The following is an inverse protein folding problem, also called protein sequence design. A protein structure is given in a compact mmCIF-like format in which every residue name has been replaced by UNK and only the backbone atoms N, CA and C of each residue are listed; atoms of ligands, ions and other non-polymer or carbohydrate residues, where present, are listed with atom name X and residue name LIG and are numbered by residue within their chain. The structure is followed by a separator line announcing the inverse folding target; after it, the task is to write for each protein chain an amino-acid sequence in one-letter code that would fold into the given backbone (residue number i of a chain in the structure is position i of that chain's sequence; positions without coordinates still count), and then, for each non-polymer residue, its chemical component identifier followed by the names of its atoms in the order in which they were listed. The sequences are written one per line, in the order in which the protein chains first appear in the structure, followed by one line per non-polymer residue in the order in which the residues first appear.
data_IF_565536000714
#
_entry.id   IF_565536000714
#
_cell.length_a   1.000
_cell.length_b   1.000
_cell.length_c   1.000
_cell.angle_alpha   90.00
_cell.angle_beta   90.00
_cell.angle_gamma   90.00
#
_symmetry.space_group_name_H-M   'P 1'
#
loop_
_entity.id
_entity.type
_entity.pdbx_description
1 polymer ?
#
# COMPACT_ATOMS: atom_id res chain seq x y z
N UNK A 1 8.01 57.49 -4.27
CA UNK A 1 9.18 58.18 -4.61
C UNK A 1 8.61 59.89 -5.00
N UNK A 2 9.38 60.67 -4.51
CA UNK A 2 9.47 61.76 -4.92
C UNK A 2 9.13 62.48 -5.88
N UNK A 3 8.40 63.85 -6.72
CA UNK A 3 8.06 63.60 -8.07
C UNK A 3 9.79 64.52 -8.69
N UNK A 4 10.62 64.41 -7.98
CA UNK A 4 12.29 64.73 -8.32
C UNK A 4 13.09 63.14 -8.78
N UNK A 5 12.27 62.32 -8.54
CA UNK A 5 12.85 60.92 -8.60
C UNK A 5 13.55 60.03 -7.35
N UNK A 6 13.59 61.03 -6.43
CA UNK A 6 14.53 60.47 -5.05
C UNK A 6 13.64 59.59 -4.78
N UNK A 7 14.61 58.08 -3.70
CA UNK A 7 13.69 57.33 -2.73
C UNK A 7 14.07 58.23 -1.64
N UNK A 8 13.04 58.00 -0.55
CA UNK A 8 12.87 58.07 0.78
C UNK A 8 13.29 56.68 1.71
N UNK A 9 13.86 56.67 2.67
CA UNK A 9 14.00 55.08 2.94
C UNK A 9 12.77 55.87 4.18
N UNK A 10 12.01 54.79 4.25
CA UNK A 10 10.38 54.35 4.96
C UNK A 10 10.92 53.27 5.92
N UNK A 11 11.02 53.21 7.02
CA UNK A 11 10.30 52.55 8.15
C UNK A 11 9.38 52.57 8.43
N UNK A 12 8.97 51.03 8.85
CA UNK A 12 7.32 50.61 8.69
C UNK A 12 7.48 49.21 9.35
N UNK A 13 6.37 48.55 10.74
CA UNK A 13 7.19 47.89 11.82
C UNK A 13 6.26 46.71 10.69
N UNK A 14 6.65 45.63 11.26
CA UNK A 14 6.29 44.83 10.57
C UNK A 14 4.94 43.70 10.06
N UNK A 15 4.21 44.25 11.50
CA UNK A 15 3.30 43.58 11.25
C UNK A 15 2.39 44.49 10.28
N UNK A 16 2.51 46.03 9.93
CA UNK A 16 1.99 46.87 8.80
C UNK A 16 2.66 46.24 7.86
N UNK A 17 4.24 46.24 7.66
CA UNK A 17 4.25 46.01 6.38
C UNK A 17 3.96 44.59 5.59
N UNK A 18 3.66 43.54 6.81
CA UNK A 18 2.78 42.88 5.67
C UNK A 18 0.95 42.17 5.95
N UNK A 19 0.56 43.49 6.46
CA UNK A 19 -0.57 43.83 7.00
C UNK A 19 -1.44 42.34 8.14
N UNK A 20 0.08 42.35 8.81
CA UNK A 20 -0.87 41.44 9.99
C UNK A 20 -1.89 42.00 10.81
N UNK A 21 -3.37 42.13 10.47
CA UNK A 21 -4.34 42.98 11.32
C UNK A 21 -4.12 42.70 13.11
N UNK A 22 -3.76 41.55 13.08
CA UNK A 22 -3.66 40.76 15.08
C UNK A 22 -4.58 40.34 15.01
N UNK A 23 -5.39 39.73 14.09
CA UNK A 23 -6.83 38.91 14.33
C UNK A 23 -6.02 37.37 14.42
N UNK A 24 -7.05 36.99 15.86
CA UNK A 24 -6.41 35.67 15.96
C UNK A 24 -6.73 34.61 15.05
N UNK A 25 -7.49 34.81 14.11
CA UNK A 25 -8.18 34.18 12.99
C UNK A 25 -6.69 34.13 11.93
N UNK A 26 -6.43 35.36 11.96
CA UNK A 26 -5.44 35.42 10.55
C UNK A 26 -4.19 34.80 11.11
N UNK A 27 -3.28 33.95 9.46
CA UNK A 27 -2.10 33.81 9.94
C UNK A 27 -1.90 34.10 8.40
N UNK A 28 -0.17 33.83 8.18
CA UNK A 28 0.65 34.12 7.22
C UNK A 28 1.66 33.37 7.00
N UNK A 29 1.77 33.04 5.86
CA UNK A 29 2.20 31.99 4.88
C UNK A 29 2.98 32.13 4.17
N UNK A 30 4.73 32.07 4.29
CA UNK A 30 5.69 32.86 3.31
C UNK A 30 7.01 31.20 2.84
N UNK A 31 7.38 31.39 1.65
CA UNK A 31 8.42 30.73 1.43
C UNK A 31 9.93 30.92 1.72
N UNK A 32 10.63 30.16 2.54
CA UNK A 32 11.75 31.07 2.52
C UNK A 32 12.52 30.06 1.31
N UNK A 33 13.06 31.20 0.48
CA UNK A 33 13.84 30.24 -1.07
C UNK A 33 15.02 30.00 -1.00
N UNK A 34 15.92 29.71 0.53
CA UNK A 34 16.98 29.27 0.76
C UNK A 34 16.66 27.51 0.82
N UNK A 35 15.72 27.74 1.91
CA UNK A 35 15.44 26.26 1.78
C UNK A 35 14.50 25.23 1.35
N UNK A 36 13.93 25.66 0.45
CA UNK A 36 12.40 25.58 0.12
C UNK A 36 11.36 25.32 0.26
N UNK A 37 11.63 25.89 1.71
CA UNK A 37 10.27 25.49 2.57
C UNK A 37 9.27 26.33 2.61
N UNK A 38 7.98 25.83 3.01
CA UNK A 38 7.03 26.93 3.45
C UNK A 38 7.23 26.81 4.90
N UNK A 39 6.43 28.14 5.58
CA UNK A 39 6.49 28.69 6.89
C UNK A 39 5.17 29.84 7.08
N UNK A 40 4.52 29.20 8.11
CA UNK A 40 3.38 29.42 8.97
C UNK A 40 3.46 30.40 9.60
N UNK A 41 2.89 31.76 10.02
CA UNK A 41 3.44 32.58 11.26
C UNK A 41 2.05 32.83 11.81
N UNK A 42 1.65 32.95 12.93
CA UNK A 42 0.51 33.85 13.75
C UNK A 42 0.29 35.27 12.97
N UNK A 43 -0.69 35.69 12.68
CA UNK A 43 -0.87 37.20 13.16
C UNK A 43 -0.87 37.68 14.50
N UNK A 44 -1.53 37.83 15.28
CA UNK A 44 -1.33 38.11 16.31
C UNK A 44 0.25 38.11 17.18
N UNK A 45 0.77 37.00 16.72
CA UNK A 45 2.15 36.50 17.40
C UNK A 45 3.22 37.49 16.88
N UNK A 46 2.93 37.84 15.01
CA UNK A 46 3.90 38.81 14.69
C UNK A 46 3.68 40.22 15.26
N UNK A 47 2.28 40.69 15.54
CA UNK A 47 1.98 41.91 15.83
C UNK A 47 2.21 42.13 17.00
N UNK A 48 2.40 41.45 18.25
CA UNK A 48 3.25 41.27 19.57
C UNK A 48 4.55 41.45 19.75
N UNK A 49 4.59 40.37 19.27
CA UNK A 49 6.38 39.85 19.39
C UNK A 49 7.00 39.76 18.02
N UNK A 50 6.57 40.22 16.87
CA UNK A 50 7.53 39.75 15.67
C UNK A 50 7.67 38.55 15.46
N UNK A 51 8.90 38.29 14.33
CA UNK A 51 9.41 37.27 14.14
C UNK A 51 10.67 36.96 14.93
N UNK A 52 10.82 35.79 15.16
CA UNK A 52 12.42 35.51 15.86
C UNK A 52 13.04 34.55 15.09
N UNK A 53 14.28 34.54 14.72
CA UNK A 53 15.21 33.98 13.92
C UNK A 53 16.68 33.54 15.08
N UNK A 54 16.86 32.07 14.84
CA UNK A 54 18.07 31.86 15.09
C UNK A 54 18.79 31.49 14.41
N UNK A 55 20.18 32.45 14.00
CA UNK A 55 20.89 32.65 12.63
C UNK A 55 22.02 32.11 13.29
N UNK A 56 23.01 30.93 12.67
CA UNK A 56 24.10 30.19 12.72
C UNK A 56 24.79 31.69 11.95
N UNK A 57 26.49 31.03 11.98
CA UNK A 57 27.24 31.73 11.09
C UNK A 57 27.08 31.73 10.01
N UNK A 58 27.07 32.72 8.93
CA UNK A 58 26.30 32.95 7.35
C UNK A 58 24.97 31.81 7.01
N UNK A 59 24.52 31.90 7.70
CA UNK A 59 22.93 31.31 7.53
C UNK A 59 22.36 32.40 7.04
N UNK A 60 21.33 32.86 6.40
CA UNK A 60 20.47 33.54 5.48
C UNK A 60 19.13 32.79 5.57
N UNK A 61 17.90 33.75 5.62
CA UNK A 61 16.75 33.62 5.03
C UNK A 61 16.32 34.21 4.25
N UNK A 62 15.44 33.81 3.27
CA UNK A 62 14.97 34.83 2.36
C UNK A 62 13.85 34.31 2.09
N UNK A 63 12.58 34.64 2.44
CA UNK A 63 10.88 34.94 2.90
C UNK A 63 10.36 35.83 1.82
N UNK A 64 10.11 34.79 0.67
CA UNK A 64 9.28 34.96 -0.64
C UNK A 64 8.00 34.98 -0.52
N UNK A 65 6.88 35.25 -1.55
CA UNK A 65 5.58 34.74 -1.74
C UNK A 65 4.50 34.70 -0.78
N UNK A 66 4.49 35.58 0.34
CA UNK A 66 3.99 36.21 1.58
C UNK A 66 2.58 35.99 0.93
N UNK A 67 1.93 35.42 2.03
CA UNK A 67 -0.07 35.17 1.61
C UNK A 67 -0.82 35.40 3.08
N UNK A 68 -1.83 35.55 3.01
CA UNK A 68 -2.41 35.58 4.15
C UNK A 68 -3.74 34.37 4.29
N UNK A 69 -3.51 34.08 5.23
CA UNK A 69 -4.10 32.22 5.69
C UNK A 69 -5.44 33.07 6.84
N UNK A 70 -6.80 32.21 6.61
CA UNK A 70 -7.60 32.79 7.85
C UNK A 70 -8.11 31.26 8.32
N UNK A 71 -7.63 31.32 9.97
CA UNK A 71 -8.39 29.87 9.73
C UNK A 71 -9.74 29.94 9.92
N UNK A 72 -10.56 28.83 9.39
CA UNK A 72 -11.98 28.65 9.32
C UNK A 72 -11.96 26.82 9.64
N UNK A 73 -13.40 26.76 9.80
CA UNK A 73 -13.83 25.07 10.05
C UNK A 73 -12.72 24.06 8.97
N UNK A 74 -12.47 24.34 8.13
CA UNK A 74 -12.06 23.61 6.24
C UNK A 74 -10.59 24.04 6.46
N UNK A 75 -9.84 24.99 7.19
CA UNK A 75 -8.47 25.40 7.10
C UNK A 75 -8.08 25.91 9.09
N UNK A 76 -7.97 24.60 9.02
CA UNK A 76 -7.70 24.97 10.80
C UNK A 76 -6.61 25.01 11.03
N UNK A 77 -5.95 26.68 10.34
CA UNK A 77 -4.48 27.01 10.00
C UNK A 77 -3.63 26.93 11.36
N UNK A 78 -4.78 26.99 12.42
CA UNK A 78 -4.50 27.06 14.09
C UNK A 78 -4.04 25.81 14.57
N UNK A 79 -4.36 24.43 14.08
CA UNK A 79 -4.03 23.95 14.73
C UNK A 79 -2.93 23.04 14.01
N UNK A 80 -2.66 23.52 12.81
CA UNK A 80 -1.22 22.98 11.96
C UNK A 80 -0.72 23.95 12.51
N UNK A 81 -0.70 25.24 12.87
CA UNK A 81 0.78 26.33 13.22
C UNK A 81 1.19 25.40 14.28
N UNK A 82 0.14 25.42 15.18
CA UNK A 82 0.55 24.41 16.59
C UNK A 82 1.10 23.29 16.67
N UNK A 83 0.68 22.44 15.85
CA UNK A 83 1.17 21.30 15.36
C UNK A 83 2.76 21.28 14.95
N UNK A 84 2.99 22.15 13.89
CA UNK A 84 4.57 22.43 12.90
C UNK A 84 5.23 23.13 13.63
N UNK A 85 4.63 23.71 15.26
CA UNK A 85 5.72 24.31 15.75
C UNK A 85 7.20 25.52 15.77
N UNK A 86 6.85 25.85 14.60
CA UNK A 86 7.61 26.60 13.91
C UNK A 86 8.62 26.02 12.79
N UNK A 87 8.65 24.56 12.62
CA UNK A 87 9.21 23.78 11.59
C UNK A 87 8.50 24.49 10.60
N UNK A 88 9.14 24.52 9.47
CA UNK A 88 8.94 24.59 7.94
C UNK A 88 8.53 23.16 7.32
N UNK A 89 8.03 23.31 6.28
CA UNK A 89 7.54 22.18 5.62
C UNK A 89 7.57 22.33 4.26
N UNK A 90 7.99 21.17 3.43
CA UNK A 90 7.49 21.42 1.70
C UNK A 90 6.12 22.33 0.92
N UNK A 91 5.22 22.06 1.57
CA UNK A 91 3.63 22.73 1.59
C UNK A 91 3.52 22.50 2.72
N UNK A 92 2.71 23.87 2.78
CA UNK A 92 1.28 23.94 3.83
C UNK A 92 0.13 23.03 3.41
N UNK A 93 -0.13 23.25 2.38
CA UNK A 93 -1.09 22.65 1.78
C UNK A 93 -1.62 21.09 2.32
N UNK A 94 0.21 20.40 1.57
CA UNK A 94 0.28 19.33 1.64
C UNK A 94 0.48 19.08 3.18
N UNK A 95 0.83 19.39 4.10
CA UNK A 95 0.78 19.37 5.54
C UNK A 95 -0.95 20.15 5.97
N UNK A 96 -1.66 20.66 5.54
CA UNK A 96 -2.88 20.65 5.92
C UNK A 96 -3.85 19.78 5.27
N UNK A 97 -3.55 18.74 4.16
CA UNK A 97 -4.77 17.19 4.03
C UNK A 97 -4.01 16.68 5.47
N UNK A 98 -2.31 16.44 5.72
CA UNK A 98 -2.48 15.35 6.43
C UNK A 98 -2.88 15.64 7.60
N UNK A 99 -2.97 16.69 8.51
CA UNK A 99 -3.50 17.29 9.86
C UNK A 99 -4.93 16.52 9.63
N UNK A 100 -5.70 17.04 8.07
CA UNK A 100 -7.16 16.67 8.39
C UNK A 100 -7.30 15.16 7.61
N UNK A 101 -6.57 14.34 7.32
CA UNK A 101 -6.63 13.05 7.09
C UNK A 101 -5.86 11.95 8.62
N UNK A 102 -5.78 12.86 9.14
CA UNK A 102 -5.03 12.45 10.46
C UNK A 102 -5.85 11.20 11.04
N UNK A 103 -7.21 11.19 11.82
CA UNK A 103 -8.06 10.77 12.26
C UNK A 103 -8.29 9.19 11.23
N UNK A 104 -8.36 9.42 10.28
CA UNK A 104 -8.93 7.95 9.60
C UNK A 104 -7.13 7.26 9.44
N UNK A 105 -6.30 7.97 9.11
CA UNK A 105 -4.85 7.09 9.51
C UNK A 105 -4.59 6.72 10.67
N UNK A 106 -5.14 7.60 11.88
CA UNK A 106 -5.14 7.19 13.35
C UNK A 106 -6.05 5.86 13.55
N UNK A 107 -7.10 5.72 12.80
CA UNK A 107 -7.99 4.50 13.12
C UNK A 107 -7.53 3.46 12.43
N UNK A 108 -6.95 3.66 11.23
CA UNK A 108 -6.24 2.66 10.27
C UNK A 108 -5.09 1.45 10.70
N UNK A 109 -4.52 2.61 11.33
CA UNK A 109 -2.94 2.26 12.21
C UNK A 109 -3.36 1.71 13.47
N UNK A 110 -4.51 2.29 14.67
CA UNK A 110 -5.28 1.33 15.14
C UNK A 110 -5.40 -0.03 14.58
N UNK A 111 -6.47 -0.67 14.09
CA UNK A 111 -7.23 -1.81 13.44
C UNK A 111 -6.03 -2.43 13.08
N UNK A 112 -4.67 -2.37 12.16
CA UNK A 112 -3.60 -3.19 11.74
C UNK A 112 -2.61 -2.96 13.14
N UNK A 113 -3.29 -3.83 14.40
CA UNK A 113 -2.09 -4.19 15.38
C UNK A 113 -1.81 -5.02 15.74
N UNK A 114 -0.74 -5.72 15.76
CA UNK A 114 0.29 -6.97 15.83
C UNK A 114 -0.64 -8.29 16.74
N UNK A 115 -0.87 -7.78 18.03
CA UNK A 115 -1.15 -8.73 19.65
C UNK A 115 -2.55 -8.79 18.65
N UNK A 116 -3.41 -8.11 17.91
CA UNK A 116 -5.06 -8.41 17.88
C UNK A 116 -4.99 -9.34 16.85
N UNK A 117 -4.25 -9.14 15.64
CA UNK A 117 -4.33 -9.71 14.80
C UNK A 117 -3.41 -11.74 14.91
N UNK A 118 -2.70 -10.96 15.82
CA UNK A 118 -1.95 -12.73 16.45
C UNK A 118 -2.88 -13.74 17.17
N UNK A 119 -4.17 -13.02 18.20
CA UNK A 119 -5.27 -13.30 18.80
C UNK A 119 -6.31 -14.11 18.12
N UNK A 120 -6.71 -13.13 16.82
CA UNK A 120 -7.46 -13.19 15.98
C UNK A 120 -7.23 -14.43 15.22
N UNK A 121 -5.78 -15.11 14.60
CA UNK A 121 -6.01 -16.02 13.67
C UNK A 121 -4.67 -16.99 14.93
N UNK A 122 -4.75 -17.10 15.83
CA UNK A 122 -3.95 -18.31 16.80
C UNK A 122 -2.60 -18.14 15.99
N UNK A 123 -1.80 -17.13 15.88
CA UNK A 123 -0.48 -16.90 15.32
C UNK A 123 0.35 -16.72 16.29
N UNK A 124 1.38 -17.40 16.52
CA UNK A 124 2.43 -16.95 17.88
C UNK A 124 2.90 -15.20 17.49
N UNK A 125 2.46 -14.39 18.11
CA UNK A 125 3.09 -12.99 18.52
C UNK A 125 4.24 -13.10 18.42
N UNK A 126 5.17 -12.33 17.87
CA UNK A 126 7.02 -11.90 18.30
C UNK A 126 6.87 -11.71 19.88
N UNK A 127 7.75 -12.42 19.99
CA UNK A 127 8.19 -11.97 21.86
C UNK A 127 8.93 -10.64 21.10
N UNK A 128 8.80 -9.37 21.82
CA UNK A 128 9.38 -7.63 21.86
C UNK A 128 10.58 -8.60 22.09
N UNK A 129 12.29 -8.34 21.03
CA UNK A 129 13.20 -9.29 21.39
C UNK A 129 13.78 -7.90 22.57
N UNK A 130 14.16 -8.22 23.65
CA UNK A 130 15.34 -7.62 24.82
C UNK A 130 15.92 -6.78 23.70
N UNK A 131 16.62 -5.60 23.79
CA UNK A 131 17.46 -5.11 23.29
C UNK A 131 18.74 -5.53 23.47
N UNK A 132 19.70 -5.95 22.57
CA UNK A 132 20.81 -6.48 22.95
C UNK A 132 21.67 -6.12 23.81
N UNK A 133 21.91 -6.86 24.91
CA UNK A 133 22.90 -6.20 26.06
C UNK A 133 23.98 -7.08 25.59
N UNK A 134 25.08 -5.87 24.84
CA UNK A 134 26.37 -6.89 24.51
C UNK A 134 27.02 -7.18 25.74
N UNK A 135 27.17 -8.45 25.17
CA UNK A 135 28.27 -9.16 25.83
C UNK A 135 29.92 -9.05 25.33
N UNK A 136 30.41 -8.29 26.59
CA UNK A 136 31.79 -8.42 25.77
C UNK A 136 32.62 -10.27 26.66
N UNK A 137 33.65 -10.47 25.94
CA UNK A 137 33.58 -11.88 26.26
C UNK A 137 35.31 -12.01 27.20
N UNK A 138 34.53 -12.96 28.20
CA UNK A 138 35.98 -13.51 28.99
C UNK A 138 35.65 -14.83 29.72
N UNK A 139 36.90 -15.86 30.31
CA UNK A 139 36.54 -17.17 29.44
C UNK A 139 36.26 -18.68 30.09
N UNK A 140 36.13 -19.55 29.62
CA UNK A 140 36.62 -21.21 29.80
C UNK A 140 36.98 -21.36 31.45
N UNK A 141 35.21 -22.33 31.85
CA UNK A 141 36.23 -23.59 32.72
C UNK A 141 35.04 -24.48 32.61
N UNK A 142 35.38 -25.75 32.28
CA UNK A 142 34.59 -27.10 32.08
C UNK A 142 34.67 -27.52 33.57
N UNK A 143 33.07 -28.25 33.83
CA UNK A 143 32.98 -29.24 34.54
C UNK A 143 31.67 -30.04 34.44
N UNK A 144 31.78 -31.11 33.94
CA UNK A 144 30.88 -32.53 33.87
C UNK A 144 30.16 -32.63 35.21
N UNK A 145 28.55 -32.88 35.40
CA UNK A 145 28.42 -33.88 36.55
C UNK A 145 27.20 -34.61 35.28
N UNK A 146 26.73 -35.86 35.68
CA UNK A 146 25.49 -37.08 35.30
C UNK A 146 25.05 -36.65 36.84
N UNK A 147 23.59 -36.94 36.79
CA UNK A 147 22.77 -38.41 36.70
C UNK A 147 21.04 -37.33 36.70
N UNK A 148 20.84 -39.13 36.31
CA UNK A 148 19.16 -39.12 37.03
C UNK A 148 17.93 -38.19 36.59
N UNK A 149 17.33 -39.05 35.38
CA UNK A 149 15.94 -38.67 35.39
C UNK A 149 14.85 -39.39 36.59
N UNK A 150 14.02 -39.09 37.03
CA UNK A 150 13.21 -39.36 37.61
C UNK A 150 11.41 -39.62 36.74
N UNK A 151 11.01 -40.80 36.78
CA UNK A 151 9.61 -41.27 35.68
C UNK A 151 8.20 -40.69 36.01
N UNK A 152 8.15 -40.55 34.71
CA UNK A 152 6.38 -40.48 34.58
C UNK A 152 5.25 -39.40 34.91
N UNK A 153 4.39 -39.00 34.15
CA UNK A 153 2.84 -38.87 34.48
C UNK A 153 2.34 -38.81 33.49
N UNK A 154 1.40 -39.24 32.64
CA UNK A 154 0.77 -38.87 31.62
C UNK A 154 0.23 -37.53 31.85
N UNK A 155 0.31 -36.36 30.57
CA UNK A 155 -0.74 -35.16 30.08
C UNK A 155 -1.71 -35.69 29.85
N UNK A 156 -2.70 -35.90 30.54
CA UNK A 156 -3.77 -35.70 30.33
C UNK A 156 -4.39 -34.45 29.74
N UNK A 157 -4.41 -34.42 28.04
CA UNK A 157 -5.07 -33.70 27.22
C UNK A 157 -6.80 -32.66 27.59
N UNK A 158 -6.86 -31.90 28.69
CA UNK A 158 -7.44 -31.11 29.16
C UNK A 158 -8.04 -30.59 28.41
N UNK A 159 -9.58 -30.73 27.83
CA UNK A 159 -10.19 -30.22 27.07
C UNK A 159 -10.92 -28.97 27.53
N UNK A 160 -9.53 -27.89 28.35
CA UNK A 160 -10.25 -26.72 29.08
C UNK A 160 -9.16 -25.44 28.19
N UNK A 161 -8.47 -26.00 27.12
CA UNK A 161 -7.72 -25.07 26.29
C UNK A 161 -8.78 -24.68 24.78
N UNK A 162 -9.85 -25.01 24.62
CA UNK A 162 -10.22 -24.89 23.18
C UNK A 162 -11.31 -23.67 23.45
N UNK A 163 -12.05 -23.36 24.72
CA UNK A 163 -12.38 -22.82 25.39
C UNK A 163 -12.00 -21.37 25.55
N UNK A 164 -10.87 -21.04 25.63
CA UNK A 164 -10.26 -19.98 26.50
C UNK A 164 -9.74 -19.71 24.90
N UNK A 165 -9.71 -20.71 23.83
CA UNK A 165 -8.93 -19.62 22.63
C UNK A 165 -9.80 -19.36 22.11
N UNK A 166 -10.90 -20.26 21.42
CA UNK A 166 -12.18 -19.47 21.08
C UNK A 166 -12.73 -18.42 21.86
N UNK A 167 -12.86 -17.77 22.78
CA UNK A 167 -13.30 -16.51 23.98
C UNK A 167 -12.23 -15.57 23.33
N UNK A 168 -10.96 -15.88 23.84
CA UNK A 168 -9.66 -14.63 23.43
C UNK A 168 -9.95 -14.42 21.38
N UNK A 169 -10.85 -15.62 21.02
CA UNK A 169 -10.77 -15.31 19.24
C UNK A 169 -12.19 -14.27 18.77
N UNK A 170 -12.89 -14.27 19.50
CA UNK A 170 -14.31 -13.78 19.96
C UNK A 170 -13.67 -12.29 20.20
N UNK A 171 -13.57 -12.20 21.67
CA UNK A 171 -13.08 -10.93 22.02
C UNK A 171 -11.80 -10.06 21.24
N UNK A 172 -10.94 -10.62 19.96
CA UNK A 172 -10.59 -9.85 19.68
C UNK A 172 -11.19 -9.91 17.91
N UNK A 173 -12.09 -10.58 17.47
CA UNK A 173 -12.86 -10.28 16.50
C UNK A 173 -13.84 -9.09 17.10
N UNK A 174 -14.39 -8.78 18.33
CA UNK A 174 -15.35 -7.89 18.70
C UNK A 174 -14.27 -6.39 19.29
N UNK A 175 -13.69 -6.59 19.15
CA UNK A 175 -12.24 -5.34 19.12
C UNK A 175 -11.60 -4.52 17.85
N UNK A 176 -11.66 -6.05 16.75
CA UNK A 176 -11.46 -5.54 15.58
C UNK A 176 -12.74 -5.09 14.83
N UNK A 177 -13.68 -5.43 15.23
CA UNK A 177 -15.24 -4.50 14.58
C UNK A 177 -15.51 -3.12 15.40
N UNK A 178 -14.78 -3.11 16.44
CA UNK A 178 -15.01 -1.73 17.14
C UNK A 178 -14.30 -0.98 16.51
N UNK A 179 -12.64 -0.99 16.30
CA UNK A 179 -11.45 -0.70 15.77
C UNK A 179 -12.25 -0.16 13.59
N UNK A 180 -12.62 -0.97 13.16
CA UNK A 180 -13.32 -0.64 11.67
C UNK A 180 -14.22 0.13 12.01
N UNK A 181 -15.33 -0.17 12.80
CA UNK A 181 -15.78 0.86 12.69
C UNK A 181 -15.59 2.42 13.20
N UNK A 182 -14.93 2.44 13.62
CA UNK A 182 -14.14 4.06 14.30
C UNK A 182 -13.48 5.00 12.92
N UNK A 183 -13.03 3.71 12.08
CA UNK A 183 -12.31 4.08 11.31
C UNK A 183 -13.74 4.59 9.66
N UNK A 184 -14.64 4.05 9.94
CA UNK A 184 -15.25 4.23 8.89
C UNK A 184 -16.26 5.11 9.48
N UNK A 185 -16.45 5.29 10.42
CA UNK A 185 -16.99 6.98 10.82
C UNK A 185 -16.11 8.04 11.17
N UNK A 186 -15.08 7.89 11.03
CA UNK A 186 -13.86 8.99 10.87
C UNK A 186 -13.90 9.39 9.32
N UNK A 187 -14.03 8.06 8.13
CA UNK A 187 -14.04 8.28 7.13
C UNK A 187 -15.28 9.35 6.88
N UNK A 188 -16.56 9.13 6.82
CA UNK A 188 -17.41 10.01 7.01
C UNK A 188 -17.52 11.29 7.65
N UNK A 189 -16.87 11.41 8.31
CA UNK A 189 -16.76 12.53 9.47
C UNK A 189 -16.11 13.84 8.61
N UNK A 190 -14.98 13.28 7.33
CA UNK A 190 -14.16 13.95 6.46
C UNK A 190 -15.54 14.52 5.25
N UNK A 191 -15.91 14.18 5.30
CA UNK A 191 -16.95 14.20 4.13
C UNK A 191 -18.17 15.37 4.59
N UNK A 192 -18.95 15.58 5.94
CA UNK A 192 -19.58 16.48 6.32
C UNK A 192 -19.01 17.47 7.05
N UNK A 193 -17.50 17.68 6.81
CA UNK A 193 -16.96 19.07 6.36
C UNK A 193 -17.00 19.36 4.76
N UNK A 194 -16.94 20.95 5.42
CA UNK A 194 -17.05 22.00 3.82
C UNK A 194 -15.47 21.64 3.46
N UNK A 195 -14.38 20.47 3.95
CA UNK A 195 -13.22 20.37 3.15
C UNK A 195 -12.94 19.01 2.16
N UNK A 196 -14.25 18.55 2.13
CA UNK A 196 -14.33 17.10 1.35
C UNK A 196 -13.42 17.47 -0.26
N UNK A 197 -14.01 19.18 -0.90
CA UNK A 197 -13.88 18.95 -2.08
C UNK A 197 -11.85 19.50 -1.62
N UNK A 198 -11.17 19.71 -1.22
CA UNK A 198 -9.91 20.41 -0.93
C UNK A 198 -9.01 18.76 -1.41
N UNK A 199 -9.69 17.88 -0.47
CA UNK A 199 -9.17 16.55 -0.48
C UNK A 199 -9.49 15.82 -1.47
N UNK A 200 -9.80 15.94 -2.14
CA UNK A 200 -10.62 14.59 -3.25
C UNK A 200 -11.38 14.12 -2.92
N UNK A 201 -11.94 14.23 -1.92
CA UNK A 201 -13.10 13.01 -1.36
C UNK A 201 -14.39 13.27 -2.27
N UNK A 202 -15.15 12.73 -2.45
CA UNK A 202 -16.43 12.27 -2.70
C UNK A 202 -17.11 13.23 -1.90
N UNK A 203 -17.99 13.97 -2.38
CA UNK A 203 -19.26 15.52 -1.69
C UNK A 203 -19.64 14.32 -1.37
N UNK A 204 -20.37 14.50 -0.29
CA UNK A 204 -21.73 14.23 0.37
C UNK A 204 -22.68 13.19 -0.06
N UNK A 205 -23.46 13.48 -1.29
CA UNK A 205 -24.51 13.44 -1.98
C UNK A 205 -24.21 11.89 -2.50
N UNK A 206 -22.89 11.55 -2.81
CA UNK A 206 -22.04 10.02 -3.70
C UNK A 206 -22.10 9.16 -2.56
N UNK A 207 -22.23 9.15 -1.23
CA UNK A 207 -22.32 8.33 -0.23
C UNK A 207 -23.39 7.33 -0.11
N UNK A 208 -23.31 6.57 -0.69
CA UNK A 208 -24.72 5.66 -0.82
C UNK A 208 -24.70 4.17 0.20
N UNK A 209 -23.76 4.09 1.40
CA UNK A 209 -23.59 2.66 2.26
C UNK A 209 -24.33 3.19 3.28
N UNK A 210 -23.92 2.55 4.32
CA UNK A 210 -24.20 2.54 5.58
C UNK A 210 -23.01 1.95 6.78
N UNK A 211 -22.46 2.31 7.66
CA UNK A 211 -21.70 2.23 8.51
C UNK A 211 -21.62 0.44 9.49
N UNK A 212 -22.84 0.28 9.53
CA UNK A 212 -23.40 -1.22 10.00
C UNK A 212 -23.56 -2.59 9.08
N UNK A 213 -23.95 -1.86 7.49
CA UNK A 213 -23.95 -2.88 6.74
C UNK A 213 -22.09 -3.16 6.13
N UNK A 214 -21.66 -2.09 6.23
CA UNK A 214 -19.94 -2.44 6.09
C UNK A 214 -19.43 -2.91 6.63
N UNK A 215 -19.59 -2.85 8.09
CA UNK A 215 -19.30 -3.73 9.37
C UNK A 215 -19.16 -5.10 9.11
N UNK A 216 -21.21 -5.32 8.90
CA UNK A 216 -21.09 -6.53 9.12
C UNK A 216 -20.38 -7.59 7.88
N UNK A 217 -20.51 -7.31 6.66
CA UNK A 217 -19.58 -7.27 5.35
C UNK A 217 -18.22 -7.37 5.58
N UNK A 218 -17.02 -6.74 6.51
CA UNK A 218 -15.93 -6.95 7.03
C UNK A 218 -16.15 -7.84 8.06
N UNK A 219 -17.23 -8.00 8.62
CA UNK A 219 -16.42 -9.27 9.67
C UNK A 219 -16.76 -10.65 9.26
N UNK A 220 -18.05 -10.36 8.18
CA UNK A 220 -18.28 -12.13 7.41
C UNK A 220 -16.66 -12.48 6.24
N UNK A 221 -16.44 -11.18 6.13
CA UNK A 221 -15.14 -11.55 4.91
C UNK A 221 -13.63 -11.75 5.54
N UNK A 222 -13.49 -11.33 7.16
CA UNK A 222 -12.77 -11.61 8.25
C UNK A 222 -12.93 -13.16 8.51
N UNK A 223 -13.99 -13.34 8.86
CA UNK A 223 -14.54 -14.61 9.63
C UNK A 223 -13.82 -15.57 8.12
N UNK A 224 -14.74 -15.80 7.31
CA UNK A 224 -13.90 -16.33 5.90
C UNK A 224 -13.01 -16.20 5.69
N UNK A 225 -12.04 -14.96 5.92
CA UNK A 225 -10.58 -15.71 5.34
C UNK A 225 -9.72 -16.66 6.09
N UNK A 226 -10.11 -16.66 7.46
CA UNK A 226 -9.42 -17.59 8.02
C UNK A 226 -9.77 -19.26 8.19
N UNK A 227 -10.69 -19.74 6.66
CA UNK A 227 -10.59 -20.81 5.82
C UNK A 227 -10.03 -21.12 4.83
N UNK A 228 -9.30 -20.23 4.42
CA UNK A 228 -8.46 -19.74 3.47
C UNK A 228 -7.15 -20.69 3.76
N UNK A 229 -6.57 -20.72 4.62
CA UNK A 229 -5.46 -22.16 4.50
C UNK A 229 -6.07 -23.21 4.26
N UNK A 230 -7.17 -23.73 4.92
CA UNK A 230 -7.34 -25.31 4.79
C UNK A 230 -7.94 -25.36 3.19
N UNK A 231 -8.99 -24.44 2.08
CA UNK A 231 -8.71 -24.49 1.26
C UNK A 231 -7.71 -25.23 0.59
N UNK A 232 -6.09 -24.85 0.20
CA UNK A 232 -5.12 -25.49 -0.37
C UNK A 232 -5.65 -26.83 -0.17
N UNK A 233 -5.77 -27.56 0.38
CA UNK A 233 -6.36 -29.28 0.62
C UNK A 233 -7.10 -29.76 -0.21
N UNK A 234 -7.95 -28.35 -0.78
CA UNK A 234 -9.09 -29.17 -1.83
C UNK A 234 -8.30 -28.71 -3.68
N UNK A 235 -7.31 -28.03 -3.65
CA UNK A 235 -6.51 -27.83 -4.67
C UNK A 235 -5.91 -29.07 -4.98
N UNK A 236 -5.62 -28.86 -6.47
CA UNK A 236 -4.85 -30.51 -7.36
C UNK A 236 -3.66 -30.72 -7.25
N UNK A 237 -3.03 -29.27 -6.71
CA UNK A 237 -1.41 -29.05 -6.49
C UNK A 237 -1.19 -27.92 -5.48
N UNK A 238 -0.29 -28.52 -4.50
CA UNK A 238 -0.07 -28.05 -3.42
C UNK A 238 -0.04 -26.00 -3.79
N UNK A 239 0.19 -25.40 -3.22
CA UNK A 239 0.12 -23.96 -3.59
C UNK A 239 1.70 -23.66 -3.48
N UNK A 240 2.02 -22.90 -4.36
CA UNK A 240 3.30 -22.66 -5.09
C UNK A 240 3.93 -21.59 -3.63
N UNK A 241 5.31 -21.51 -3.53
CA UNK A 241 6.04 -20.36 -3.23
C UNK A 241 5.23 -18.77 -3.09
N UNK A 242 5.38 -18.84 -4.48
CA UNK A 242 4.67 -17.95 -4.76
C UNK A 242 3.62 -17.32 -3.86
N UNK A 243 2.51 -18.27 -4.12
CA UNK A 243 1.01 -18.03 -3.23
C UNK A 243 1.41 -18.15 -1.51
N UNK A 244 1.94 -19.12 -1.17
CA UNK A 244 2.08 -18.93 0.27
C UNK A 244 3.14 -17.57 0.07
N UNK A 245 3.91 -17.36 -0.51
CA UNK A 245 4.58 -15.65 0.09
C UNK A 245 3.73 -14.52 0.51
N UNK A 246 2.51 -14.49 -0.31
CA UNK A 246 1.22 -13.46 -0.33
C UNK A 246 -0.06 -13.84 0.81
N UNK A 247 -0.61 -15.20 0.28
CA UNK A 247 -1.63 -15.72 1.23
C UNK A 247 -1.08 -16.43 2.42
N UNK A 248 -2.55 -15.92 3.14
CA UNK A 248 -2.47 -16.95 4.12
C UNK A 248 -2.42 -18.42 4.84
N UNK A 249 -1.06 -18.82 5.38
CA UNK A 249 -1.17 -20.36 5.12
C UNK A 249 -0.93 -20.65 6.86
N UNK A 250 -0.24 -21.91 7.12
CA UNK A 250 0.04 -22.80 8.64
C UNK A 250 1.06 -22.13 9.32
N UNK A 251 1.84 -21.02 7.98
CA UNK A 251 3.40 -20.27 9.12
C UNK A 251 3.44 -19.59 10.30
N UNK A 252 3.76 -19.01 10.94
CA UNK A 252 3.80 -17.96 12.19
C UNK A 252 4.29 -16.68 11.73
N UNK A 253 5.64 -16.17 11.56
CA UNK A 253 5.86 -15.13 11.69
C UNK A 253 5.13 -14.23 10.81
N UNK A 254 5.71 -14.65 9.31
CA UNK A 254 5.36 -14.25 8.08
C UNK A 254 3.95 -14.25 7.67
N UNK A 255 3.13 -15.27 8.05
CA UNK A 255 1.77 -15.14 7.98
C UNK A 255 0.81 -13.91 8.46
N UNK A 256 1.41 -13.39 9.84
CA UNK A 256 0.84 -12.25 10.38
C UNK A 256 0.93 -10.85 9.16
N UNK A 257 2.08 -10.49 8.68
CA UNK A 257 1.68 -9.60 8.04
C UNK A 257 0.86 -10.15 6.53
N UNK A 258 0.77 -11.11 6.25
CA UNK A 258 -0.40 -11.70 5.13
C UNK A 258 -1.77 -11.52 6.05
N UNK A 259 -2.45 -12.12 6.84
CA UNK A 259 -3.58 -11.54 8.04
C UNK A 259 -3.42 -9.90 8.10
N UNK A 260 -2.76 -9.14 8.08
CA UNK A 260 -2.64 -7.65 7.92
C UNK A 260 -2.80 -7.41 6.92
N UNK A 261 -2.44 -7.50 5.64
CA UNK A 261 -2.78 -7.35 4.38
C UNK A 261 -4.01 -7.83 3.79
N UNK A 262 -4.86 -8.54 4.62
CA UNK A 262 -6.13 -9.15 4.05
C UNK A 262 -7.15 -8.62 5.04
N UNK A 263 -6.88 -8.27 5.92
CA UNK A 263 -7.70 -7.17 7.32
C UNK A 263 -7.45 -5.81 6.85
N UNK A 264 -6.33 -5.31 6.12
CA UNK A 264 -5.98 -4.23 5.41
C UNK A 264 -7.13 -3.87 3.96
N UNK A 265 -7.28 -5.33 2.86
CA UNK A 265 -8.18 -5.05 1.91
C UNK A 265 -9.25 -4.83 2.39
N UNK A 266 -10.12 -6.06 3.21
CA UNK A 266 -11.36 -6.25 4.42
C UNK A 266 -11.67 -4.75 4.33
N UNK A 267 -11.02 -3.86 4.77
CA UNK A 267 -11.19 -2.55 5.73
C UNK A 267 -11.53 -1.46 4.51
N UNK A 268 -10.55 -1.80 3.58
CA UNK A 268 -10.73 -0.76 2.19
C UNK A 268 -11.98 -1.42 1.54
N UNK A 269 -12.23 -2.26 1.54
CA UNK A 269 -13.75 -2.89 0.61
C UNK A 269 -14.69 -2.08 1.41
N UNK A 270 -14.70 -2.20 3.17
CA UNK A 270 -15.92 -1.84 3.39
C UNK A 270 -15.65 -0.40 3.44
N UNK A 271 -14.58 0.77 3.48
CA UNK A 271 -14.94 1.91 2.90
C UNK A 271 -15.57 1.97 1.83
N UNK A 272 -15.04 1.50 0.40
CA UNK A 272 -15.84 1.24 -0.55
C UNK A 272 -17.38 1.20 -0.65
N UNK A 273 -17.83 0.34 0.51
CA UNK A 273 -19.43 -0.01 0.26
C UNK A 273 -20.35 1.26 1.10
N UNK A 274 -19.16 2.16 2.05
CA UNK A 274 -19.66 3.50 2.46
C UNK A 274 -19.69 4.43 1.14
N UNK A 275 -18.95 4.50 0.36
CA UNK A 275 -19.40 5.43 -0.93
C UNK A 275 -20.40 4.49 -2.27
N UNK A 276 -19.88 3.31 -2.82
CA UNK A 276 -20.53 2.87 -3.44
C UNK A 276 -21.11 1.56 -3.13
N UNK A 277 -22.80 1.23 -3.16
CA UNK A 277 -22.86 -0.15 -2.62
C UNK A 277 -23.04 -0.93 -4.13
N UNK A 278 -23.04 -0.59 -5.18
CA UNK A 278 -22.62 -0.82 -7.10
C UNK A 278 -21.59 -1.46 -6.93
N UNK A 279 -20.65 -0.48 -6.70
CA UNK A 279 -19.59 -0.82 -7.35
C UNK A 279 -18.21 -0.33 -6.00
N UNK A 280 -18.52 -1.21 -4.61
CA UNK A 280 -17.61 -0.98 -3.90
C UNK A 280 -16.15 -1.47 -4.01
N UNK A 281 -15.79 -2.20 -4.77
CA UNK A 281 -14.30 -2.33 -5.22
C UNK A 281 -13.96 -0.93 -5.84
N UNK A 282 -14.13 -0.65 -6.95
CA UNK A 282 -13.59 0.53 -7.83
C UNK A 282 -13.60 2.15 -6.41
N UNK A 283 -14.94 2.07 -5.72
CA UNK A 283 -15.00 3.01 -4.99
C UNK A 283 -14.16 2.91 -3.41
N UNK A 284 -13.74 1.81 -2.96
CA UNK A 284 -12.48 1.47 -2.04
C UNK A 284 -11.02 1.44 -2.94
N UNK A 285 -10.58 1.65 -3.93
CA UNK A 285 -9.55 1.80 -4.49
C UNK A 285 -9.76 3.67 -4.94
N UNK A 286 -10.85 4.54 -4.87
CA UNK A 286 -11.00 5.74 -5.38
C UNK A 286 -10.50 6.11 -3.87
N UNK A 287 -11.50 6.00 -3.13
CA UNK A 287 -11.39 6.49 -1.29
C UNK A 287 -9.29 6.36 -0.81
N UNK A 288 -8.81 5.14 -1.41
CA UNK A 288 -7.71 4.77 -1.04
C UNK A 288 -6.98 5.77 -1.68
N UNK A 289 -6.89 6.25 -2.61
CA UNK A 289 -5.80 7.50 -3.12
C UNK A 289 -6.73 8.77 -2.71
N UNK A 290 -7.62 9.05 -2.46
CA UNK A 290 -8.14 9.90 -1.54
C UNK A 290 -7.85 10.46 -0.35
N UNK A 291 -7.57 9.77 -0.14
CA UNK A 291 -7.42 9.44 2.04
C UNK A 291 -6.30 9.40 1.95
N UNK A 292 -5.12 8.87 0.78
CA UNK A 292 -3.47 8.93 0.74
C UNK A 292 -2.97 7.53 1.63
N UNK A 293 -4.08 6.60 1.45
CA UNK A 293 -3.49 5.41 2.01
C UNK A 293 -2.51 4.69 2.51
N UNK A 294 -1.61 4.84 1.33
CA UNK A 294 -0.38 4.29 0.49
C UNK A 294 0.24 4.01 2.18
N UNK A 295 0.77 5.00 2.46
CA UNK A 295 2.16 5.57 3.51
C UNK A 295 1.60 4.87 4.85
N UNK A 296 0.52 4.94 5.30
CA UNK A 296 -0.01 4.93 6.62
C UNK A 296 -0.44 3.39 6.32
N UNK A 297 -0.61 2.46 5.66
CA UNK A 297 -0.64 1.48 5.11
C UNK A 297 0.64 0.48 5.05
N UNK A 298 1.72 1.37 4.76
CA UNK A 298 3.05 0.79 4.44
C UNK A 298 3.65 1.00 6.19
N UNK A 299 3.09 1.63 6.64
CA UNK A 299 4.07 2.15 8.01
C UNK A 299 2.78 1.32 9.14
N UNK A 300 2.01 0.89 8.91
CA UNK A 300 0.98 0.08 9.74
C UNK A 300 1.77 -1.00 9.21
N UNK A 301 2.59 -2.04 8.34
CA UNK A 301 2.89 -2.90 7.72
C UNK A 301 4.11 -3.62 8.36
N UNK A 302 4.84 -2.29 8.71
CA UNK A 302 6.15 -2.39 9.29
C UNK A 302 6.20 -2.86 10.45
N UNK A 303 5.30 -2.72 11.33
CA UNK A 303 4.93 -3.60 12.35
C UNK A 303 4.41 -4.85 12.90
N UNK A 304 4.33 -5.68 11.57
CA UNK A 304 4.53 -6.86 11.23
C UNK A 304 5.87 -7.80 10.77
N UNK A 305 6.79 -6.43 10.81
CA UNK A 305 7.66 -6.93 10.10
C UNK A 305 8.16 -7.03 8.72
N UNK A 306 7.41 -6.08 7.78
CA UNK A 306 7.62 -5.73 6.37
C UNK A 306 8.54 -4.77 6.42
N UNK A 307 9.90 -5.49 5.73
CA UNK A 307 11.20 -4.07 5.86
C UNK A 307 10.82 -3.38 4.38
N UNK A 308 12.18 -2.51 3.66
CA UNK A 308 12.18 -1.81 2.73
C UNK A 308 10.79 -1.93 1.76
N UNK A 309 11.16 -2.42 0.66
CA UNK A 309 9.88 -2.45 -0.44
C UNK A 309 8.82 -3.28 0.15
N UNK A 310 9.11 -4.69 0.98
CA UNK A 310 7.61 -5.36 1.58
C UNK A 310 6.49 -4.23 1.72
N UNK A 311 6.55 -3.28 2.81
CA UNK A 311 5.68 -2.76 3.34
C UNK A 311 4.89 -1.76 2.02
N UNK A 312 5.44 -1.43 1.11
CA UNK A 312 4.48 -0.41 0.29
C UNK A 312 4.08 -1.43 -1.11
N UNK A 313 4.82 -3.01 -1.50
CA UNK A 313 3.95 -3.61 -1.92
C UNK A 313 2.91 -4.35 -1.20
N UNK A 314 2.73 -4.46 -0.19
CA UNK A 314 1.30 -5.20 0.74
C UNK A 314 0.32 -4.05 0.33
N UNK A 315 1.15 -2.97 0.42
CA UNK A 315 0.10 -1.24 0.56
C UNK A 315 -0.34 -1.52 -0.56
N UNK A 316 0.42 -1.53 -1.98
CA UNK A 316 -0.13 -1.42 -3.46
C UNK A 316 -0.57 -2.73 -3.87
N UNK A 317 -0.79 -3.76 -3.28
CA UNK A 317 -1.68 -5.33 -3.07
C UNK A 317 -2.67 -5.35 -2.69
N UNK A 318 -3.03 -3.77 -1.49
CA UNK A 318 -4.32 -3.84 -0.89
C UNK A 318 -5.13 -3.16 -1.91
N UNK A 319 -4.86 -1.78 -2.76
CA UNK A 319 -5.44 -1.25 -3.51
C UNK A 319 -5.25 -1.74 -4.70
N UNK A 320 -4.56 -2.76 -5.38
CA UNK A 320 -4.45 -3.31 -6.72
C UNK A 320 -5.62 -4.63 -6.87
N UNK A 321 -5.53 -4.92 -5.95
CA UNK A 321 -6.83 -5.97 -6.39
C UNK A 321 -8.64 -5.37 -6.01
N UNK A 322 -8.34 -4.24 -5.53
CA UNK A 322 -9.78 -3.33 -5.60
C UNK A 322 -9.86 -2.55 -6.98
N UNK A 323 -8.74 -1.82 -7.61
CA UNK A 323 -8.59 -0.99 -8.59
C UNK A 323 -9.05 -2.04 -10.00
N UNK A 324 -8.95 -3.31 -10.30
CA UNK A 324 -8.88 -4.74 -10.77
C UNK A 324 -9.79 -5.57 -10.98
N UNK A 325 -11.03 -5.31 -10.09
CA UNK A 325 -12.36 -6.36 -9.72
C UNK A 325 -12.28 -7.15 -10.83
N UNK A 326 -12.56 -6.39 -12.34
CA UNK A 326 -13.41 -7.12 -13.38
C UNK A 326 -11.89 -7.79 -13.98
N UNK A 327 -10.91 -8.23 -12.97
CA UNK A 327 -10.05 -8.67 -13.76
C UNK A 327 -9.63 -9.76 -13.40
N UNK A 328 -9.87 -10.02 -12.49
CA UNK A 328 -9.31 -11.33 -11.11
C UNK A 328 -9.41 -12.45 -11.46
N UNK A 329 -8.79 -13.45 -10.76
CA UNK A 329 -9.15 -15.02 -11.49
C UNK A 329 -10.57 -15.32 -10.22
N UNK A 330 -11.62 -15.50 -10.90
CA UNK A 330 -12.98 -15.78 -10.25
C UNK A 330 -13.84 -14.67 -10.57
N UNK A 331 -13.47 -13.69 -11.42
CA UNK A 331 -14.53 -12.40 -11.80
C UNK A 331 -14.98 -13.29 -13.05
N UNK A 332 -16.29 -12.78 -13.22
CA UNK A 332 -16.93 -13.09 -14.76
C UNK A 332 -16.44 -12.63 -15.87
N UNK A 333 -16.62 -14.11 -16.71
CA UNK A 333 -16.04 -13.88 -17.81
C UNK A 333 -15.85 -13.05 -18.83
N UNK A 334 -16.88 -11.90 -19.12
CA UNK A 334 -17.29 -10.40 -19.82
C UNK A 334 -15.67 -9.49 -19.60
N UNK A 335 -14.38 -10.16 -19.46
CA UNK A 335 -14.05 -9.06 -19.34
C UNK A 335 -12.55 -8.87 -21.45
N UNK A 336 -13.56 -8.46 -21.95
CA UNK A 336 -12.97 -8.07 -23.38
C UNK A 336 -11.38 -8.30 -23.19
N UNK A 337 -10.19 -8.31 -22.59
CA UNK A 337 -8.78 -8.89 -21.96
C UNK A 337 -8.58 -8.94 -20.93
N UNK A 338 -8.32 -10.10 -20.57
CA UNK A 338 -7.51 -10.77 -19.18
C UNK A 338 -6.57 -9.50 -18.57
N UNK A 339 -5.90 -8.93 -19.53
CA UNK A 339 -4.43 -8.11 -18.81
C UNK A 339 -4.70 -6.68 -19.20
N UNK A 340 -5.83 -6.22 -19.43
CA UNK A 340 -5.60 -4.47 -19.03
C UNK A 340 -5.60 -3.68 -17.90
N UNK A 341 -5.08 -4.38 -17.01
CA UNK A 341 -4.62 -4.21 -15.76
C UNK A 341 -3.09 -3.68 -15.68
N UNK A 342 -2.27 -3.90 -17.29
CA UNK A 342 -1.38 -3.62 -17.06
C UNK A 342 -1.36 -1.97 -17.15
N UNK A 343 -1.97 -1.44 -17.73
CA UNK A 343 -1.99 0.65 -17.81
C UNK A 343 -2.47 1.13 -16.42
N UNK A 344 -2.36 0.02 -14.96
CA UNK A 344 -2.12 0.40 -13.63
C UNK A 344 -0.73 0.58 -13.01
N UNK A 345 -0.01 1.89 -12.81
CA UNK A 345 1.11 1.72 -12.34
C UNK A 345 1.57 1.12 -11.05
N UNK A 346 0.49 0.80 -10.21
CA UNK A 346 0.84 -0.07 -8.84
C UNK A 346 0.95 -1.60 -9.33
N UNK A 347 -0.05 -1.88 -9.93
CA UNK A 347 0.78 -3.15 -10.78
C UNK A 347 1.68 -3.54 -11.78
N UNK A 348 2.30 -2.49 -12.60
CA UNK A 348 3.63 -2.60 -13.15
C UNK A 348 4.53 -2.93 -12.21
N UNK A 349 4.73 -1.48 -10.95
CA UNK A 349 5.62 -1.48 -10.11
C UNK A 349 5.73 -2.96 -9.40
N UNK A 350 4.62 -3.63 -8.83
CA UNK A 350 4.44 -4.37 -8.04
C UNK A 350 5.00 -6.25 -8.63
N UNK A 351 4.74 -5.86 -10.49
CA UNK A 351 5.11 -7.59 -11.02
C UNK A 351 6.77 -7.25 -11.95
N UNK A 352 7.31 -5.56 -11.21
CA UNK A 352 8.82 -5.47 -11.70
C UNK A 352 8.87 -5.23 -13.13
N UNK A 353 8.15 -4.36 -13.82
CA UNK A 353 7.86 -3.93 -14.84
C UNK A 353 9.65 -3.67 -15.44
N UNK A 354 10.88 -3.71 -16.45
CA UNK A 354 11.75 -2.95 -17.14
C UNK A 354 12.35 -3.25 -18.48
N UNK A 355 12.72 -2.15 -18.94
CA UNK A 355 12.88 -2.19 -20.33
C UNK A 355 13.98 -2.73 -20.94
N UNK A 356 14.27 -3.75 -21.48
CA UNK A 356 15.47 -4.35 -22.28
C UNK A 356 15.50 -4.65 -23.82
N UNK A 357 16.61 -3.75 -24.40
CA UNK A 357 16.87 -3.62 -25.89
C UNK A 357 15.13 -3.02 -26.36
N UNK A 358 14.30 -2.19 -25.87
CA UNK A 358 13.30 -1.41 -26.20
C UNK A 358 11.86 -1.85 -26.29
N UNK A 359 12.21 -3.53 -25.71
CA UNK A 359 11.28 -4.36 -25.07
C UNK A 359 10.80 -4.31 -23.69
N UNK A 360 9.29 -4.26 -23.54
CA UNK A 360 9.24 -4.24 -22.10
C UNK A 360 8.61 -5.70 -21.49
N UNK A 361 9.77 -6.08 -20.44
CA UNK A 361 9.68 -7.07 -19.53
C UNK A 361 9.00 -7.44 -18.37
N UNK A 362 8.41 -8.11 -17.31
CA UNK A 362 7.87 -7.72 -15.93
C UNK A 362 8.50 -9.11 -15.50
N UNK A 363 9.02 -9.49 -13.88
CA UNK A 363 9.09 -10.51 -13.19
C UNK A 363 8.37 -11.86 -13.23
N UNK A 364 8.91 -12.62 -13.35
CA UNK A 364 8.26 -13.73 -13.70
C UNK A 364 7.48 -13.88 -12.01
N UNK A 365 8.16 -14.13 -11.22
CA UNK A 365 8.18 -14.21 -9.55
C UNK A 365 7.24 -13.37 -8.72
N UNK A 366 7.51 -12.41 -9.42
CA UNK A 366 6.40 -10.75 -8.97
C UNK A 366 5.16 -11.12 -9.79
N UNK A 367 4.96 -11.48 -10.92
CA UNK A 367 3.65 -11.62 -11.23
C UNK A 367 2.95 -13.09 -10.86
N UNK A 368 3.65 -14.03 -10.56
CA UNK A 368 2.74 -15.38 -9.83
C UNK A 368 2.75 -14.31 -8.08
N UNK A 369 2.79 -14.09 -7.50
CA UNK A 369 2.98 -13.95 -6.23
C UNK A 369 1.79 -12.80 -6.32
N UNK A 370 1.58 -11.73 -7.52
CA UNK A 370 0.37 -10.68 -7.69
C UNK A 370 -0.65 -11.51 -8.12
N UNK A 371 -0.73 -12.34 -9.04
CA UNK A 371 -1.98 -13.21 -9.66
C UNK A 371 -2.55 -13.69 -8.44
N UNK A 372 -1.91 -14.90 -7.64
CA UNK A 372 -2.22 -15.53 -6.38
C UNK A 372 -3.02 -14.17 -5.24
N UNK A 373 -2.22 -12.91 -5.23
CA UNK A 373 -3.13 -12.41 -4.33
C UNK A 373 -4.65 -11.57 -4.78
N UNK A 374 -4.07 -11.52 -6.41
CA UNK A 374 -5.55 -11.03 -7.19
C UNK A 374 -6.61 -12.23 -7.16
N UNK A 375 -6.56 -13.40 -6.96
CA UNK A 375 -7.41 -14.39 -6.68
C UNK A 375 -7.86 -14.34 -5.06
N UNK A 376 -7.77 -13.26 -3.93
CA UNK A 376 -8.09 -13.56 -2.74
C UNK A 376 -9.71 -13.33 -2.99
N UNK A 377 -10.28 -11.99 -3.61
CA UNK A 377 -11.77 -12.46 -3.44
C UNK A 377 -12.43 -13.60 -4.00
N UNK A 378 -11.87 -13.93 -4.43
CA UNK A 378 -12.84 -15.16 -4.89
C UNK A 378 -12.62 -16.40 -3.78
N UNK A 379 -10.91 -16.56 -3.58
CA UNK A 379 -10.67 -17.46 -2.13
C UNK A 379 -12.19 -16.81 -0.89
N UNK A 380 -12.17 -15.91 -0.82
CA UNK A 380 -12.96 -15.27 0.26
C UNK A 380 -14.25 -15.83 -0.02
N UNK A 381 -14.75 -15.33 -1.03
CA UNK A 381 -16.05 -15.81 -1.62
C UNK A 381 -16.33 -17.00 -1.76
N UNK A 382 -15.45 -17.91 -2.12
CA UNK A 382 -15.45 -19.53 -2.18
C UNK A 382 -15.61 -20.23 0.03
N UNK A 383 -14.84 -19.77 0.58
CA UNK A 383 -14.69 -19.72 1.97
C UNK A 383 -15.65 -18.95 2.94
N UNK A 384 -16.60 -18.54 2.41
CA UNK A 384 -17.97 -17.95 3.12
C UNK A 384 -18.73 -19.42 3.38
N UNK A 385 -19.01 -20.03 2.70
CA UNK A 385 -19.58 -21.35 2.70
C UNK A 385 -18.35 -21.90 3.51
N UNK A 386 -18.98 -23.14 5.13
CA UNK A 386 -18.34 -24.07 5.38
C UNK A 386 -17.85 -24.97 4.53
N UNK A 387 -18.71 -25.72 3.60
CA UNK A 387 -17.83 -26.70 2.35
C UNK A 387 -17.85 -26.38 1.30
N UNK A 388 -16.48 -25.68 0.95
CA UNK A 388 -15.76 -24.92 -0.43
C UNK A 388 -16.47 -25.58 -1.33
N UNK A 389 -17.05 -24.93 -2.38
CA UNK A 389 -17.62 -25.32 -3.77
C UNK A 389 -16.58 -26.27 -4.48
N UNK A 390 -16.34 -27.55 -4.93
CA UNK A 390 -15.68 -27.97 -5.99
C UNK A 390 -15.51 -27.62 -6.95
N UNK A 391 -16.48 -27.22 -7.52
CA UNK A 391 -16.69 -26.77 -8.90
C UNK A 391 -15.89 -25.29 -9.05
N UNK A 392 -16.45 -24.63 -8.03
CA UNK A 392 -15.75 -23.08 -8.44
C UNK A 392 -14.09 -23.08 -8.07
N UNK A 393 -13.69 -23.66 -6.82
CA UNK A 393 -12.84 -23.83 -6.74
C UNK A 393 -11.94 -24.29 -7.64
N UNK A 394 -12.35 -25.36 -8.59
CA UNK A 394 -11.82 -26.53 -9.81
C UNK A 394 -11.49 -25.33 -10.79
N UNK A 395 -12.56 -23.89 -11.36
CA UNK A 395 -12.86 -22.98 -12.13
C UNK A 395 -11.20 -21.90 -11.87
N UNK A 396 -10.95 -21.38 -10.56
CA UNK A 396 -10.66 -20.51 -10.02
C UNK A 396 -9.01 -21.15 -10.14
N UNK A 397 -8.90 -22.07 -9.99
CA UNK A 397 -7.63 -23.38 -10.03
C UNK A 397 -7.42 -23.05 -11.63
N UNK A 398 -7.95 -23.13 -12.46
CA UNK A 398 -7.48 -23.13 -14.22
C UNK A 398 -7.70 -21.99 -14.46
N UNK A 399 -8.19 -21.09 -13.83
CA UNK A 399 -7.87 -19.47 -14.42
C UNK A 399 -6.89 -18.94 -13.44
N UNK A 400 -6.31 -19.77 -12.61
CA UNK A 400 -4.77 -19.08 -12.51
C UNK A 400 -3.99 -20.08 -12.69
N UNK A 401 -3.78 -20.97 -13.43
CA UNK A 401 -2.67 -21.70 -14.55
C UNK A 401 -3.04 -21.22 -16.08
N UNK A 402 -3.75 -21.36 -16.11
CA UNK A 402 -4.00 -20.49 -17.56
C UNK A 402 -3.51 -18.57 -17.93
N UNK A 403 -3.48 -18.47 -17.00
CA UNK A 403 -2.70 -17.35 -16.66
C UNK A 403 -1.04 -16.89 -16.77
N UNK A 404 -0.85 -18.22 -15.56
CA UNK A 404 0.76 -18.47 -15.56
C UNK A 404 0.95 -18.85 -17.04
N UNK A 405 0.39 -19.82 -17.64
CA UNK A 405 0.98 -20.13 -19.19
C UNK A 405 0.75 -19.37 -19.88
N UNK A 406 -0.20 -18.14 -19.95
CA UNK A 406 -0.08 -17.11 -21.08
C UNK A 406 0.99 -16.25 -20.49
N UNK A 407 1.61 -16.37 -19.74
CA UNK A 407 2.80 -15.42 -19.15
C UNK A 407 4.16 -15.93 -19.30
N UNK A 408 3.80 -17.07 -19.50
CA UNK A 408 5.12 -18.35 -19.68
C UNK A 408 5.45 -18.57 -21.55
N UNK A 409 4.13 -18.55 -22.09
CA UNK A 409 4.11 -18.13 -23.78
C UNK A 409 4.53 -17.07 -24.35
N UNK A 410 3.84 -15.67 -23.16
CA UNK A 410 4.66 -14.41 -23.77
C UNK A 410 5.75 -14.33 -23.59
N UNK A 411 6.78 -15.14 -22.86
CA UNK A 411 8.24 -15.07 -22.68
C UNK A 411 8.46 -13.91 -21.72
N UNK A 412 7.16 -13.85 -20.73
CA UNK A 412 7.07 -12.50 -19.89
C UNK A 412 7.50 -10.80 -20.40
N UNK A 413 6.74 -11.01 -21.61
CA UNK A 413 6.69 -9.99 -22.29
C UNK A 413 5.52 -8.99 -22.47
N UNK A 414 5.40 -7.29 -22.12
CA UNK A 414 3.96 -7.07 -21.83
C UNK A 414 3.36 -7.25 -22.98
N UNK A 415 3.94 -6.75 -23.98
CA UNK A 415 2.95 -6.88 -25.69
C UNK A 415 3.01 -8.46 -25.44
N UNK A 416 3.59 -9.00 -25.83
CA UNK A 416 3.19 -10.25 -26.30
C UNK A 416 1.90 -11.12 -25.13
N UNK A 417 1.74 -10.83 -23.93
CA UNK A 417 1.07 -10.99 -23.17
C UNK A 417 -0.32 -10.41 -23.26
N UNK A 418 -0.60 -9.18 -23.97
CA UNK A 418 -1.33 -8.80 -24.70
C UNK A 418 -2.75 -9.25 -25.55
N UNK A 419 -1.09 -9.25 -26.48
CA UNK A 419 -2.09 -9.95 -27.65
C UNK A 419 -2.25 -11.05 -27.44
N UNK A 420 -1.95 -12.16 -27.12
CA UNK A 420 -2.25 -13.13 -26.49
C UNK A 420 -3.29 -13.28 -25.87
N UNK A 421 -3.94 -12.41 -25.14
CA UNK A 421 -5.10 -11.80 -24.29
C UNK A 421 -6.43 -11.56 -25.43
N UNK A 422 -5.45 -10.44 -26.53
CA UNK A 422 -6.53 -9.98 -27.45
C UNK A 422 -6.85 -11.43 -28.86
N UNK A 423 -5.72 -12.27 -29.06
CA UNK A 423 -5.92 -13.19 -30.02
C UNK A 423 -5.70 -14.26 -29.14
N UNK A 424 -6.51 -15.71 -29.65
CA UNK A 424 -6.07 -17.06 -30.00
C UNK A 424 -5.49 -17.12 -31.53
N UNK A 425 -4.16 -16.76 -31.82
CA UNK A 425 -3.38 -17.34 -32.50
C UNK A 425 -2.10 -17.26 -32.26
N UNK A 426 -1.57 -18.75 -31.83
CA UNK A 426 0.05 -18.27 -31.66
C UNK A 426 0.52 -18.21 -32.72
N UNK A 427 1.62 -17.21 -32.42
CA UNK A 427 3.32 -17.35 -33.43
C UNK A 427 4.34 -17.64 -32.62
N UNK A 428 4.84 -18.42 -32.95
CA UNK A 428 5.92 -19.29 -32.60
C UNK A 428 6.98 -18.04 -31.87
N UNK A 429 7.69 -18.34 -30.89
CA UNK A 429 8.31 -17.37 -30.15
C UNK A 429 9.93 -17.67 -30.61
N UNK A 430 10.76 -16.41 -30.82
CA UNK A 430 12.24 -16.67 -31.31
C UNK A 430 13.01 -17.44 -29.91
N UNK A 431 13.91 -18.09 -30.95
CA UNK A 431 14.41 -18.56 -29.69
C UNK A 431 15.09 -17.92 -28.70
N UNK A 432 15.74 -18.50 -27.55
CA UNK A 432 16.75 -18.48 -26.36
C UNK A 432 18.27 -18.56 -27.18
N UNK A 433 18.80 -17.64 -27.30
CA UNK A 433 20.31 -17.93 -27.87
C UNK A 433 21.10 -18.46 -26.18
N UNK A 434 21.45 -19.22 -26.28
CA UNK A 434 22.62 -19.71 -25.07
C UNK A 434 23.96 -19.42 -25.80
N UNK A 435 24.27 -18.64 -24.83
CA UNK A 435 25.81 -18.23 -24.87
C UNK A 435 26.63 -19.15 -24.71
N UNK A 436 27.00 -20.26 -25.01
CA UNK A 436 28.33 -20.82 -25.31
C UNK A 436 29.01 -21.14 -26.41
N UNK A 437 29.23 -20.46 -27.38
CA UNK A 437 30.95 -21.24 -27.74
C UNK A 437 31.65 -19.99 -28.53
N UNK A 438 32.92 -19.97 -28.74
CA UNK A 438 33.39 -19.14 -29.72
C UNK A 438 33.91 -19.06 -31.16
N UNK A 439 34.53 -17.97 -31.96
CA UNK A 439 34.66 -17.65 -33.24
C UNK A 439 35.36 -18.43 -34.21
N UNK A 440 35.18 -19.47 -34.77
CA UNK A 440 35.97 -19.88 -35.72
C UNK A 440 36.02 -19.28 -37.00
N UNK A 441 37.20 -19.07 -37.38
CA UNK A 441 37.67 -18.43 -38.93
C UNK A 441 37.77 -19.08 -39.71
N UNK A 442 37.35 -18.63 -40.85
CA UNK A 442 37.28 -19.32 -42.37
C UNK A 442 36.83 -18.49 -43.56
N UNK A 443 37.21 -17.59 -44.22
CA UNK A 443 38.21 -17.33 -45.09
C UNK A 443 37.82 -18.23 -46.34
N UNK A 444 37.58 -17.59 -47.42
CA UNK A 444 37.69 -18.13 -48.96
C UNK A 444 36.45 -19.34 -49.44
N UNK A 445 35.82 -19.30 -50.61
CA UNK A 445 36.36 -18.33 -52.34
C UNK A 445 35.60 -18.45 -52.88
N UNK A 446 35.86 -17.86 -54.41
CA UNK A 446 35.18 -17.19 -55.35
C UNK A 446 34.05 -18.63 -56.13
N UNK A 447 32.77 -18.21 -56.55
CA UNK A 447 32.79 -18.91 -58.31
C UNK A 447 32.16 -17.48 -59.30
N UNK A 448 32.26 -17.78 -60.39
CA UNK A 448 31.91 -16.74 -61.88
C UNK A 448 31.04 -17.41 -62.35
N UNK A 449 30.19 -16.21 -62.61
CA UNK A 449 29.05 -16.59 -63.65
C UNK A 449 29.01 -14.80 -64.59
N UNK A 450 29.15 -15.19 -65.88
CA UNK A 450 29.34 -14.06 -67.10
C UNK A 450 28.33 -13.32 -67.70
N UNK A 451 28.85 -12.00 -67.94
CA UNK A 451 28.64 -10.93 -69.18
C UNK A 451 27.25 -11.55 -69.93
N UNK A 452 26.74 -9.54 -70.04
CA UNK A 452 26.07 -9.69 -71.14
C UNK A 452 25.07 -8.51 -70.77
N UNK A 453 25.90 -6.92 -71.03
CA UNK A 453 26.01 -5.78 -71.93
C UNK A 453 24.53 -5.24 -72.53
N UNK A 454 25.09 -3.88 -71.77
CA UNK A 454 24.23 -2.55 -72.15
C UNK A 454 24.77 -1.59 -72.14
N UNK A 455 25.48 -0.78 -73.46
CA UNK A 455 25.46 0.74 -73.54
C UNK A 455 25.16 1.05 -74.78
N UNK A 456 25.25 2.30 -75.03
CA UNK A 456 25.60 3.58 -74.57
C UNK A 456 24.81 4.65 -74.48
N UNK A 457 24.94 5.58 -73.95
CA UNK A 457 25.35 7.07 -74.09
C UNK A 457 25.45 8.01 -72.58
#
# INVERSE_FOLDING_TARGET
KFPDGGRALRQRDLASALNASGDVAQFVATRDTVTGLEHIFSGSELREKGMRFDLGGYQCHVFLDWKHLRDDLNHPWRELYEHLRGKGVASLADAMRDLQLKPVHDALRALLDPPLIASLFEVTAPQSGQAGKKTAPAPETAAVSTMKTPPALPAQATAIGDGHALQRRKEALDLLALRVQAMLQAAQSLVLGESAESLGVPAQSQWQGSVEAALASFTRKVEAARRIPSLEKHFRVAWSTHACSVLPNDAARENLARWATVIAWAALHALGELLSVSEPEQAGAKLFDALRLREPLADAFSRFGLEDEGKWRASARARAVLANEAWLPGAPRSAKSPHSWLHDPDVLWLINVHDYQGVRYFNKEMYECLLWWMALPALIRIAESPTPDPQKLHELELQIESRIDAAEAAGYQIMALFELGEGSVPKEPPPVADDDQPPINEAEEEEITPKGRRTPK
#
